data_IF_340367943913
#
_entry.id   IF_340367943913
#
_cell.length_a   1.000
_cell.length_b   1.000
_cell.length_c   1.000
_cell.angle_alpha   90.00
_cell.angle_beta   90.00
_cell.angle_gamma   90.00
#
_symmetry.space_group_name_H-M   'P 1'
#
loop_
_entity.id
_entity.type
_entity.pdbx_description
1 polymer ?
#
# COMPACT_ATOMS: atom_id res chain seq x y z
N UNK A 1 23.89 -7.25 -47.74
CA UNK A 1 24.53 -8.19 -47.14
C UNK A 1 23.57 -8.15 -45.78
N UNK A 2 22.79 -8.89 -45.05
CA UNK A 2 22.43 -9.73 -45.02
C UNK A 2 23.28 -10.93 -44.29
N UNK A 3 23.13 -10.81 -42.81
CA UNK A 3 23.28 -11.76 -41.82
C UNK A 3 23.16 -11.54 -40.51
N UNK A 4 22.04 -11.62 -39.98
CA UNK A 4 20.97 -11.60 -38.16
C UNK A 4 20.09 -12.43 -38.28
N UNK A 5 20.17 -13.51 -38.38
CA UNK A 5 19.49 -14.56 -38.03
C UNK A 5 19.75 -15.24 -37.05
N UNK A 6 18.84 -15.66 -36.65
CA UNK A 6 19.23 -17.02 -35.55
C UNK A 6 19.39 -17.10 -34.21
N UNK A 7 18.51 -16.44 -33.25
CA UNK A 7 18.06 -17.35 -31.78
C UNK A 7 17.47 -16.53 -31.20
N UNK A 8 16.06 -17.62 -31.51
CA UNK A 8 15.04 -17.76 -30.63
C UNK A 8 14.33 -19.13 -31.21
N UNK A 9 14.76 -20.32 -30.72
CA UNK A 9 13.63 -21.21 -31.00
C UNK A 9 14.04 -22.37 -30.43
N UNK A 10 14.45 -22.99 -28.90
CA UNK A 10 14.20 -24.33 -28.07
C UNK A 10 13.66 -23.92 -26.58
N UNK A 11 12.47 -23.87 -26.11
CA UNK A 11 11.91 -24.41 -25.06
C UNK A 11 10.56 -25.02 -25.70
N UNK A 12 9.73 -25.53 -26.41
CA UNK A 12 8.38 -26.01 -25.97
C UNK A 12 9.05 -27.46 -26.01
N UNK A 13 8.82 -28.22 -24.86
CA UNK A 13 8.80 -29.28 -24.94
C UNK A 13 7.89 -30.07 -23.31
N UNK A 14 6.98 -30.22 -22.65
CA UNK A 14 6.27 -31.03 -22.57
C UNK A 14 6.25 -30.05 -21.01
N UNK A 15 4.62 -29.66 -20.55
CA UNK A 15 4.33 -29.49 -19.20
C UNK A 15 2.43 -29.46 -19.79
N UNK A 16 1.81 -30.68 -19.71
CA UNK A 16 0.53 -30.85 -19.71
C UNK A 16 0.19 -32.66 -19.32
N UNK A 17 -0.31 -32.45 -18.29
CA UNK A 17 -1.32 -32.38 -17.65
C UNK A 17 -1.96 -32.95 -16.18
N UNK A 18 -1.81 -32.03 -15.08
CA UNK A 18 -1.79 -32.21 -13.80
C UNK A 18 -2.82 -30.36 -13.18
N UNK A 19 -4.11 -30.37 -14.05
CA UNK A 19 -4.67 -29.11 -13.53
C UNK A 19 -5.45 -28.92 -11.85
N UNK A 20 -4.45 -27.62 -11.44
CA UNK A 20 -5.03 -28.06 -10.08
C UNK A 20 -6.06 -27.55 -10.03
N UNK A 21 -7.13 -28.38 -8.96
CA UNK A 21 -8.51 -27.72 -9.29
C UNK A 21 -8.24 -26.66 -8.27
N UNK A 22 -7.88 -25.98 -7.98
CA UNK A 22 -7.77 -24.59 -6.76
C UNK A 22 -7.71 -23.31 -6.78
N UNK A 23 -9.05 -23.17 -7.59
CA UNK A 23 -9.93 -22.03 -7.89
C UNK A 23 -11.23 -21.98 -6.96
N UNK A 24 -11.53 -22.75 -6.31
CA UNK A 24 -12.64 -22.75 -5.28
C UNK A 24 -11.71 -22.22 -3.91
N UNK A 25 -12.35 -20.95 -4.06
CA UNK A 25 -12.66 -20.28 -2.61
C UNK A 25 -13.19 -21.07 -1.36
N UNK A 26 -11.71 -21.36 -0.63
CA UNK A 26 -12.76 -22.38 0.34
C UNK A 26 -13.06 -20.91 1.32
N UNK A 27 -14.31 -20.36 1.72
CA UNK A 27 -14.95 -19.45 2.58
C UNK A 27 -15.02 -20.08 3.78
N UNK A 28 -14.16 -19.94 4.43
CA UNK A 28 -13.81 -20.37 5.88
C UNK A 28 -14.72 -19.68 6.40
N UNK A 29 -16.17 -20.46 7.48
CA UNK A 29 -16.81 -19.18 8.02
C UNK A 29 -15.82 -19.18 9.06
N UNK A 30 -15.47 -17.75 8.90
CA UNK A 30 -15.38 -16.97 10.05
C UNK A 30 -16.63 -16.37 10.95
N UNK A 31 -16.68 -17.13 12.41
CA UNK A 31 -17.45 -17.14 13.38
C UNK A 31 -17.68 -15.47 13.96
N UNK A 32 -19.03 -14.74 13.83
CA UNK A 32 -19.24 -14.14 14.36
C UNK A 32 -19.10 -12.32 14.63
N UNK A 33 -18.04 -12.27 13.39
CA UNK A 33 -18.24 -11.06 12.87
C UNK A 33 -19.61 -10.23 11.71
N UNK A 34 -19.97 -8.68 11.93
CA UNK A 34 -20.56 -8.41 11.39
C UNK A 34 -20.14 -7.91 10.04
N UNK A 35 -20.89 -8.05 9.17
CA UNK A 35 -20.22 -8.51 7.87
C UNK A 35 -19.46 -7.63 7.19
N UNK A 36 -18.00 -7.73 7.47
CA UNK A 36 -17.42 -6.69 6.77
C UNK A 36 -17.55 -5.53 5.96
N UNK A 37 -18.12 -4.70 5.21
CA UNK A 37 -18.50 -3.97 4.31
C UNK A 37 -17.35 -4.35 3.28
N UNK A 38 -18.10 -4.82 2.06
CA UNK A 38 -17.77 -5.21 1.02
C UNK A 38 -16.70 -4.82 0.47
N UNK A 39 -15.65 -5.28 0.73
CA UNK A 39 -13.89 -4.65 0.55
C UNK A 39 -14.49 -4.50 -0.89
N UNK A 40 -14.09 -3.12 -1.90
CA UNK A 40 -13.73 -3.09 -3.15
C UNK A 40 -12.79 -4.32 -3.66
N UNK A 41 -13.08 -5.07 -4.94
CA UNK A 41 -12.26 -5.93 -5.04
C UNK A 41 -10.75 -5.95 -5.30
N UNK A 42 -9.91 -6.17 -4.38
CA UNK A 42 -8.63 -5.96 -4.76
C UNK A 42 -8.23 -5.79 -6.20
N UNK A 43 -7.99 -4.47 -6.42
CA UNK A 43 -7.34 -4.40 -7.98
C UNK A 43 -6.02 -5.69 -8.20
N UNK A 44 -6.90 -6.77 -9.37
CA UNK A 44 -6.05 -7.96 -9.24
C UNK A 44 -4.54 -7.81 -9.76
N UNK A 45 -3.63 -8.58 -9.17
CA UNK A 45 -2.50 -8.85 -10.02
C UNK A 45 -2.35 -8.08 -11.26
N UNK A 46 -3.21 -8.80 -12.76
CA UNK A 46 -3.31 -8.42 -13.75
C UNK A 46 -3.71 -6.99 -13.85
N UNK A 47 -4.84 -6.58 -13.24
CA UNK A 47 -5.03 -5.11 -13.49
C UNK A 47 -3.60 -3.97 -13.18
N UNK A 48 -2.52 -4.67 -12.51
CA UNK A 48 -1.78 -4.06 -11.61
C UNK A 48 -0.86 -3.66 -12.98
N UNK A 49 -0.54 -5.19 -13.26
CA UNK A 49 0.61 -5.59 -13.99
C UNK A 49 0.06 -5.02 -15.67
N UNK A 50 -1.40 -4.67 -16.27
CA UNK A 50 -1.81 -3.92 -17.17
C UNK A 50 -1.56 -2.29 -17.27
N UNK A 51 -1.78 -1.85 -16.07
CA UNK A 51 -1.54 -0.21 -15.69
C UNK A 51 -0.40 -0.38 -15.71
N UNK A 52 1.26 -1.30 -15.39
CA UNK A 52 2.43 -0.93 -15.47
C UNK A 52 2.54 -0.78 -17.19
N UNK A 53 2.39 -2.38 -18.33
CA UNK A 53 2.04 -1.94 -19.42
C UNK A 53 2.01 -0.80 -20.02
N UNK A 54 0.70 -0.23 -20.00
CA UNK A 54 -0.07 0.85 -20.66
C UNK A 54 1.05 2.29 -20.04
N UNK A 55 1.59 2.37 -18.99
CA UNK A 55 2.61 3.12 -18.52
C UNK A 55 3.59 3.49 -19.50
N UNK A 56 4.20 1.78 -19.19
CA UNK A 56 5.62 1.75 -20.11
C UNK A 56 5.10 2.32 -21.55
N UNK A 57 4.34 1.45 -22.08
CA UNK A 57 4.12 2.10 -23.48
C UNK A 57 3.94 3.55 -23.95
N UNK A 58 3.22 4.65 -23.06
CA UNK A 58 2.89 5.78 -23.11
C UNK A 58 4.14 6.74 -22.57
N UNK A 59 5.18 6.35 -21.45
CA UNK A 59 6.10 7.04 -21.17
C UNK A 59 7.65 6.68 -21.58
N UNK A 60 7.65 5.67 -22.49
CA UNK A 60 8.56 5.19 -23.32
C UNK A 60 8.54 5.33 -24.36
N UNK A 61 7.42 5.71 -25.26
CA UNK A 61 6.81 5.52 -26.15
C UNK A 61 7.86 4.76 -27.02
N UNK A 62 7.44 3.46 -26.57
CA UNK A 62 7.40 1.80 -27.20
C UNK A 62 7.23 1.87 -28.75
N UNK A 63 8.02 1.13 -29.62
CA UNK A 63 7.63 1.26 -31.01
C UNK A 63 6.39 0.02 -31.21
N UNK A 64 5.83 -0.31 -32.06
CA UNK A 64 5.10 -2.04 -32.29
C UNK A 64 5.67 -3.00 -31.75
N UNK A 65 7.23 -3.00 -31.89
CA UNK A 65 8.02 -4.22 -32.08
C UNK A 65 8.31 -4.38 -30.43
N UNK A 66 8.49 -2.98 -29.76
CA UNK A 66 9.23 -3.20 -28.46
C UNK A 66 7.61 -3.42 -27.73
N UNK A 67 6.50 -3.07 -27.71
CA UNK A 67 5.05 -3.09 -27.07
C UNK A 67 5.19 -4.56 -26.95
N UNK A 68 5.18 -5.05 -28.28
CA UNK A 68 4.74 -6.48 -28.20
C UNK A 68 5.95 -7.11 -27.58
N UNK A 69 6.74 -7.29 -27.53
CA UNK A 69 7.79 -7.69 -26.45
C UNK A 69 8.17 -7.40 -25.32
N UNK A 70 7.90 -6.47 -25.10
CA UNK A 70 7.34 -5.92 -23.39
C UNK A 70 6.12 -6.46 -23.11
N UNK A 71 5.13 -6.75 -23.65
CA UNK A 71 3.58 -6.93 -23.31
C UNK A 71 3.88 -8.86 -23.11
N UNK A 72 5.09 -9.43 -23.98
CA UNK A 72 5.36 -10.85 -23.54
C UNK A 72 6.46 -10.76 -22.64
N UNK A 73 6.91 -9.86 -22.20
CA UNK A 73 7.91 -9.85 -20.81
C UNK A 73 6.80 -9.71 -19.70
N UNK A 74 6.30 -8.99 -19.74
CA UNK A 74 4.73 -8.69 -18.46
C UNK A 74 3.88 -9.94 -18.33
N UNK A 75 3.84 -10.42 -19.16
CA UNK A 75 2.74 -12.18 -19.29
C UNK A 75 3.74 -12.96 -18.79
N UNK A 76 4.98 -13.17 -19.39
CA UNK A 76 5.55 -14.09 -18.48
C UNK A 76 5.95 -14.09 -17.15
N UNK A 77 6.18 -12.94 -16.93
CA UNK A 77 6.26 -12.42 -14.90
C UNK A 77 4.83 -13.07 -14.21
N UNK A 78 3.72 -12.91 -15.43
CA UNK A 78 2.73 -12.40 -14.59
C UNK A 78 2.52 -14.03 -14.32
N UNK A 79 2.82 -15.27 -15.51
CA UNK A 79 2.88 -16.43 -14.88
C UNK A 79 3.93 -16.70 -13.79
N UNK A 80 4.86 -16.83 -14.01
CA UNK A 80 6.25 -16.91 -13.46
C UNK A 80 5.71 -16.36 -11.65
N UNK A 81 5.13 -15.29 -11.45
CA UNK A 81 4.18 -15.11 -10.52
C UNK A 81 3.24 -15.79 -9.43
N UNK A 82 2.41 -16.48 -10.52
CA UNK A 82 1.63 -17.29 -10.50
C UNK A 82 1.58 -18.40 -9.71
N UNK A 83 3.12 -18.82 -11.03
CA UNK A 83 3.81 -20.18 -10.75
C UNK A 83 4.03 -20.09 -9.02
N UNK A 84 5.15 -19.20 -8.64
CA UNK A 84 5.70 -19.17 -7.66
C UNK A 84 4.39 -19.00 -6.45
N UNK A 85 3.29 -18.11 -6.36
CA UNK A 85 2.29 -18.55 -5.51
C UNK A 85 1.49 -19.99 -5.13
N UNK A 86 1.60 -20.67 -6.27
CA UNK A 86 1.00 -21.77 -6.31
C UNK A 86 2.04 -22.72 -5.73
N UNK A 87 3.18 -22.56 -5.46
CA UNK A 87 4.66 -23.26 -5.46
C UNK A 87 4.88 -23.02 -3.82
N UNK A 88 5.06 -21.60 -3.54
CA UNK A 88 5.19 -21.47 -1.73
C UNK A 88 4.20 -20.80 -1.35
N UNK A 89 2.50 -21.07 -1.70
CA UNK A 89 1.29 -20.54 -1.35
C UNK A 89 1.05 -21.26 0.08
N UNK A 90 1.32 -21.99 0.28
CA UNK A 90 1.11 -22.96 1.48
C UNK A 90 2.14 -22.46 2.24
N UNK A 91 3.30 -22.42 1.86
CA UNK A 91 4.17 -22.34 3.01
C UNK A 91 4.20 -20.60 4.00
N UNK A 92 3.95 -20.20 2.81
CA UNK A 92 3.66 -18.57 3.15
C UNK A 92 2.49 -18.22 3.96
N UNK A 93 1.09 -19.27 3.90
CA UNK A 93 0.13 -19.44 4.64
C UNK A 93 0.77 -20.04 6.34
N UNK A 94 1.34 -20.80 6.35
CA UNK A 94 1.74 -21.81 7.41
C UNK A 94 2.62 -20.69 8.12
N UNK A 95 3.84 -19.55 7.27
CA UNK A 95 4.68 -18.64 8.26
C UNK A 95 3.76 -17.92 8.83
N UNK A 96 3.03 -17.40 8.15
CA UNK A 96 2.08 -16.56 8.51
C UNK A 96 1.35 -16.99 9.97
N UNK A 97 0.82 -17.81 10.00
CA UNK A 97 0.57 -18.49 11.19
C UNK A 97 1.30 -18.78 12.07
N UNK A 98 2.45 -19.08 12.02
CA UNK A 98 3.87 -19.66 12.88
C UNK A 98 4.13 -18.21 13.39
N UNK A 99 3.99 -16.71 12.48
CA UNK A 99 4.22 -15.66 13.06
C UNK A 99 3.23 -14.98 14.24
N UNK A 100 2.22 -15.31 13.50
CA UNK A 100 1.20 -14.52 14.49
C UNK A 100 1.06 -15.71 15.72
N UNK A 101 1.16 -17.21 15.64
CA UNK A 101 0.91 -17.70 17.45
C UNK A 101 2.47 -17.19 17.97
N UNK A 102 3.88 -16.98 17.47
CA UNK A 102 5.27 -16.91 18.07
C UNK A 102 4.97 -15.54 18.91
N UNK A 103 4.11 -14.53 17.38
CA UNK A 103 4.01 -12.91 18.11
C UNK A 103 3.14 -13.04 19.27
N UNK A 104 2.13 -13.98 19.50
CA UNK A 104 0.99 -14.25 20.88
C UNK A 104 1.38 -14.52 22.03
N UNK A 105 2.99 -15.84 21.56
CA UNK A 105 3.28 -16.19 22.38
C UNK A 105 4.53 -15.47 23.52
N UNK A 106 5.15 -14.47 22.75
CA UNK A 106 6.03 -13.26 23.05
C UNK A 106 7.74 -14.04 22.33
N UNK A 107 7.64 -15.17 21.69
CA UNK A 107 8.86 -15.94 21.35
C UNK A 107 9.75 -14.77 20.35
N UNK A 108 10.24 -14.03 21.14
CA UNK A 108 11.38 -12.94 19.98
C UNK A 108 11.94 -13.96 19.53
N UNK A 109 13.00 -14.74 19.39
CA UNK A 109 14.20 -15.55 19.14
C UNK A 109 13.24 -16.58 17.81
N UNK A 110 12.27 -17.38 18.06
CA UNK A 110 11.30 -17.77 17.03
C UNK A 110 10.93 -16.43 16.13
N UNK A 111 10.38 -15.71 16.47
CA UNK A 111 10.50 -14.28 15.31
C UNK A 111 11.18 -14.21 14.41
N UNK A 112 12.79 -14.01 15.04
CA UNK A 112 13.42 -13.58 13.66
C UNK A 112 13.83 -14.52 13.16
N UNK A 113 13.55 -16.18 13.59
CA UNK A 113 13.73 -17.40 12.26
C UNK A 113 12.77 -17.32 11.46
N UNK A 114 11.36 -16.92 11.56
CA UNK A 114 10.47 -17.13 10.88
C UNK A 114 10.42 -15.61 10.04
N UNK A 115 11.01 -14.66 10.42
CA UNK A 115 11.13 -13.52 9.29
C UNK A 115 12.57 -13.30 8.61
N UNK A 116 13.26 -14.31 8.97
CA UNK A 116 14.35 -14.49 7.90
C UNK A 116 13.94 -15.61 7.10
N UNK A 117 13.20 -16.60 7.16
CA UNK A 117 12.20 -17.64 6.00
C UNK A 117 11.41 -16.32 5.22
N UNK A 118 10.48 -15.85 5.49
CA UNK A 118 9.71 -14.69 5.00
C UNK A 118 10.59 -13.86 4.12
N UNK A 119 12.13 -13.33 4.46
CA UNK A 119 12.44 -12.61 3.65
C UNK A 119 13.04 -13.33 2.34
N UNK A 120 12.97 -14.52 2.70
CA UNK A 120 14.12 -15.74 1.84
C UNK A 120 12.97 -15.76 0.38
N UNK A 121 11.87 -16.27 1.21
CA UNK A 121 11.02 -16.34 0.01
C UNK A 121 10.23 -14.92 -0.70
N UNK A 122 10.40 -13.86 0.28
CA UNK A 122 10.76 -12.46 -0.55
C UNK A 122 11.55 -11.77 -1.69
N UNK A 123 12.82 -12.93 -1.22
CA UNK A 123 14.09 -12.24 -2.20
C UNK A 123 14.04 -13.17 -3.75
N UNK A 124 13.28 -14.35 -3.54
CA UNK A 124 12.89 -15.12 -4.78
C UNK A 124 11.70 -14.74 -5.44
N UNK A 125 11.06 -14.16 -5.18
CA UNK A 125 9.87 -13.03 -5.74
C UNK A 125 10.35 -11.86 -6.59
N UNK A 126 11.62 -11.37 -5.69
CA UNK A 126 11.84 -10.24 -6.32
C UNK A 126 12.82 -10.37 -7.37
N UNK A 127 13.83 -12.09 -7.51
CA UNK A 127 14.23 -12.36 -8.36
C UNK A 127 13.22 -12.88 -9.73
N UNK A 128 12.05 -12.87 -9.70
CA UNK A 128 11.64 -12.85 -10.81
C UNK A 128 11.09 -11.39 -11.28
N UNK A 129 11.02 -10.47 -10.56
CA UNK A 129 10.49 -8.54 -11.24
C UNK A 129 12.16 -8.36 -11.70
N UNK A 130 13.26 -9.13 -10.89
CA UNK A 130 14.39 -8.48 -11.43
C UNK A 130 14.61 -9.01 -13.12
N UNK A 131 14.35 -10.49 -13.24
CA UNK A 131 14.53 -10.79 -14.53
C UNK A 131 13.65 -10.17 -15.49
N UNK A 132 12.44 -9.80 -15.24
CA UNK A 132 11.57 -9.02 -16.00
C UNK A 132 11.98 -7.51 -16.58
N UNK A 133 12.35 -7.22 -15.31
CA UNK A 133 13.04 -5.99 -15.90
C UNK A 133 14.67 -5.91 -16.47
N UNK A 134 14.92 -6.70 -16.23
CA UNK A 134 16.39 -6.96 -17.18
C UNK A 134 15.77 -7.50 -19.03
N UNK A 135 14.76 -8.18 -18.89
CA UNK A 135 14.19 -8.66 -20.39
C UNK A 135 13.88 -7.64 -20.82
N UNK A 136 13.00 -6.29 -20.23
CA UNK A 136 12.91 -5.04 -21.00
C UNK A 136 14.05 -4.38 -21.13
N UNK A 137 15.05 -4.32 -20.28
CA UNK A 137 16.09 -3.43 -20.61
C UNK A 137 16.68 -3.56 -21.78
N UNK A 138 16.51 -4.66 -22.10
CA UNK A 138 17.61 -5.12 -23.64
C UNK A 138 16.96 -5.05 -24.62
N UNK A 139 15.65 -4.41 -24.48
CA UNK A 139 14.67 -4.06 -25.56
C UNK A 139 14.87 -2.67 -26.05
N UNK A 140 14.97 -1.74 -25.23
CA UNK A 140 15.14 -0.84 -25.12
C UNK A 140 16.49 0.10 -25.83
N UNK A 141 16.44 1.64 -26.50
CA UNK A 141 17.30 2.31 -26.33
C UNK A 141 18.20 2.53 -25.25
N UNK A 142 18.90 3.83 -25.69
CA UNK A 142 19.73 4.32 -24.54
C UNK A 142 18.64 5.73 -23.64
N UNK A 143 18.03 5.71 -24.29
CA UNK A 143 17.12 7.48 -23.99
C UNK A 143 16.08 6.38 -22.92
N UNK A 144 14.76 5.71 -24.05
CA UNK A 144 14.17 4.46 -23.49
C UNK A 144 15.01 4.37 -21.85
N UNK A 145 15.80 3.30 -21.64
CA UNK A 145 16.56 2.68 -20.52
C UNK A 145 16.86 3.61 -19.64
N UNK A 146 17.26 5.21 -19.88
CA UNK A 146 17.05 6.01 -18.90
C UNK A 146 15.88 6.35 -18.37
N UNK A 147 14.63 6.67 -18.75
CA UNK A 147 13.11 6.55 -18.61
C UNK A 147 12.57 5.59 -17.66
N UNK A 148 12.53 4.72 -18.44
CA UNK A 148 12.50 3.27 -17.79
C UNK A 148 13.29 3.00 -16.41
N UNK A 149 14.27 3.37 -16.00
CA UNK A 149 14.76 3.50 -14.85
C UNK A 149 14.43 4.39 -13.99
N UNK A 150 14.06 5.67 -14.42
CA UNK A 150 13.68 6.86 -13.20
C UNK A 150 12.29 6.45 -13.40
N UNK A 151 11.51 5.75 -14.09
CA UNK A 151 10.29 5.26 -14.10
C UNK A 151 9.97 4.06 -12.99
N UNK A 152 10.94 3.15 -13.08
CA UNK A 152 10.64 1.96 -11.62
C UNK A 152 11.24 2.50 -10.78
N UNK A 153 12.50 3.94 -10.46
CA UNK A 153 12.84 4.63 -9.40
C UNK A 153 11.85 4.89 -8.83
N UNK A 154 10.78 5.80 -9.09
CA UNK A 154 9.32 6.03 -8.94
C UNK A 154 8.40 5.39 -8.31
N UNK A 155 8.32 3.92 -9.19
CA UNK A 155 7.31 3.30 -8.92
C UNK A 155 8.35 2.48 -7.62
N UNK A 156 9.33 2.02 -7.28
CA UNK A 156 9.96 1.64 -5.90
C UNK A 156 9.79 2.82 -4.85
N UNK A 157 10.52 4.09 -5.14
CA UNK A 157 10.52 4.85 -4.15
C UNK A 157 8.62 5.60 -3.79
N UNK A 158 8.22 5.09 -3.58
CA UNK A 158 6.77 4.99 -2.79
C UNK A 158 6.89 5.53 -1.16
N UNK A 159 8.00 6.38 -1.13
CA UNK A 159 8.93 6.31 -0.26
C UNK A 159 8.43 7.45 0.33
N UNK A 160 9.24 8.34 1.39
CA UNK A 160 8.55 9.77 2.45
C UNK A 160 8.62 10.34 1.71
N UNK A 161 9.73 10.74 0.95
CA UNK A 161 9.81 12.28 -0.14
C UNK A 161 8.77 12.24 -1.16
N UNK A 162 8.44 11.13 -1.98
CA UNK A 162 7.34 10.95 -2.74
C UNK A 162 6.27 11.44 -2.31
N UNK A 163 5.83 11.14 -0.90
CA UNK A 163 4.44 11.08 -0.18
C UNK A 163 4.26 12.64 -0.05
N UNK A 164 5.54 13.54 0.23
CA UNK A 164 5.97 14.80 0.81
C UNK A 164 5.69 15.13 -0.54
N UNK A 165 6.13 15.06 -1.50
CA UNK A 165 6.55 15.88 -3.10
C UNK A 165 4.59 16.03 -3.19
N UNK A 166 3.94 14.86 -3.01
CA UNK A 166 2.73 14.63 -3.51
C UNK A 166 1.45 15.33 -2.78
N UNK A 167 2.24 15.45 -1.30
CA UNK A 167 1.68 16.90 -0.52
C UNK A 167 1.63 18.23 -0.31
N UNK A 168 2.76 18.24 -0.74
CA UNK A 168 3.21 19.90 -1.11
C UNK A 168 2.11 20.26 -2.70
N UNK A 169 2.32 19.41 -4.12
CA UNK A 169 1.51 19.85 -4.42
C UNK A 169 -0.12 20.12 -4.24
N UNK A 170 -0.53 19.54 -3.30
CA UNK A 170 -1.67 19.57 -2.91
C UNK A 170 -1.74 20.94 -1.85
N UNK A 171 -0.57 21.75 -1.59
CA UNK A 171 -0.98 22.87 -0.63
C UNK A 171 -1.28 24.09 -1.78
N UNK A 172 -1.48 23.80 -3.30
CA UNK A 172 -0.77 24.94 -4.37
C UNK A 172 -0.13 26.45 -3.81
N UNK A 173 1.44 25.94 -4.02
CA UNK A 173 2.26 26.90 -3.93
C UNK A 173 2.58 27.60 -4.55
N UNK A 174 3.17 28.84 -3.90
CA UNK A 174 3.47 29.96 -5.22
C UNK A 174 4.56 29.30 -6.12
N UNK A 175 4.83 30.02 -7.00
CA UNK A 175 5.74 29.12 -8.39
C UNK A 175 7.36 29.52 -7.70
N UNK A 176 7.51 30.19 -7.08
CA UNK A 176 9.15 30.47 -5.89
C UNK A 176 9.31 29.78 -4.97
N UNK A 177 7.92 29.46 -3.91
CA UNK A 177 7.56 28.31 -3.16
C UNK A 177 8.21 27.10 -3.35
N UNK A 178 7.45 26.59 -4.48
CA UNK A 178 7.74 25.30 -5.39
C UNK A 178 9.33 25.16 -5.76
N UNK A 179 9.16 26.41 -6.84
CA UNK A 179 11.39 26.36 -7.33
C UNK A 179 11.73 25.85 -5.83
N UNK A 180 12.18 26.48 -4.48
CA UNK A 180 12.64 27.00 -3.61
C UNK A 180 12.68 25.47 -3.25
N UNK A 181 10.96 24.73 -2.59
CA UNK A 181 11.11 23.28 -2.23
C UNK A 181 11.90 22.20 -3.09
N UNK A 182 11.39 22.58 -4.26
CA UNK A 182 12.13 21.80 -5.24
C UNK A 182 14.06 21.73 -5.07
N UNK A 183 14.16 22.42 -5.08
CA UNK A 183 16.01 23.15 -4.85
C UNK A 183 16.40 22.26 -3.71
N UNK A 184 15.77 22.10 -2.75
CA UNK A 184 16.04 21.62 -1.21
C UNK A 184 16.02 20.49 -1.58
N UNK A 185 14.35 19.50 -1.78
CA UNK A 185 14.45 18.17 -2.21
C UNK A 185 15.27 17.20 -3.00
N UNK A 186 15.95 18.15 -4.34
CA UNK A 186 16.52 17.62 -5.40
C UNK A 186 18.27 17.39 -5.02
N UNK A 187 18.80 18.50 -3.72
CA UNK A 187 19.78 18.81 -3.18
C UNK A 187 20.29 16.94 -2.49
N UNK A 188 19.17 17.24 -1.50
CA UNK A 188 18.36 16.14 -0.34
C UNK A 188 19.02 14.80 -0.96
N UNK A 189 17.65 14.53 -2.87
CA UNK A 189 17.90 13.37 -3.31
C UNK A 189 19.29 12.93 -3.89
N UNK A 190 19.97 13.49 -4.42
CA UNK A 190 21.25 13.90 -4.88
C UNK A 190 22.50 13.67 -3.19
N UNK A 191 22.20 13.75 -2.17
CA UNK A 191 23.33 13.57 -1.01
C UNK A 191 22.71 12.09 -0.28
N UNK A 192 21.30 11.90 -0.51
CA UNK A 192 21.45 10.49 -0.40
C UNK A 192 21.28 8.97 -0.88
N UNK A 193 21.80 9.80 -2.47
CA UNK A 193 22.11 8.52 -3.17
C UNK A 193 23.66 8.22 -3.24
N UNK A 194 24.73 9.62 -2.23
CA UNK A 194 25.91 9.64 -1.85
C UNK A 194 26.15 8.71 -0.61
N UNK A 195 24.92 8.53 0.16
CA UNK A 195 25.35 7.61 1.71
C UNK A 195 25.12 6.24 1.40
N UNK A 196 25.75 5.50 1.96
CA UNK A 196 26.09 3.97 2.12
C UNK A 196 24.88 3.46 2.88
N UNK A 197 24.61 3.87 4.37
CA UNK A 197 23.89 3.50 5.03
C UNK A 197 22.35 3.71 4.95
N UNK A 198 21.82 2.94 4.90
CA UNK A 198 19.71 3.15 4.72
C UNK A 198 19.61 4.23 5.79
N UNK A 199 19.98 4.28 7.28
CA UNK A 199 19.54 5.28 8.12
C UNK A 199 20.12 6.45 7.98
N UNK A 200 21.44 7.09 7.16
CA UNK A 200 21.41 7.97 6.78
C UNK A 200 21.11 8.85 6.21
N UNK A 201 20.81 7.98 4.69
CA UNK A 201 19.56 8.39 3.74
C UNK A 201 18.18 9.24 4.47
N UNK A 202 17.91 8.23 4.82
CA UNK A 202 16.62 8.89 5.85
C UNK A 202 16.60 10.38 6.26
N UNK A 203 17.61 10.10 7.46
CA UNK A 203 18.00 11.39 7.91
C UNK A 203 18.42 12.62 6.92
N UNK A 204 18.60 12.68 5.89
CA UNK A 204 18.94 13.64 5.15
C UNK A 204 17.90 14.23 4.19
N UNK A 205 16.95 13.09 4.17
CA UNK A 205 15.79 13.16 3.58
C UNK A 205 14.83 14.13 4.48
N UNK A 206 15.19 13.25 6.14
CA UNK A 206 14.09 14.16 6.72
C UNK A 206 14.43 15.79 7.34
N UNK A 207 15.98 15.70 7.22
CA UNK A 207 16.33 17.10 7.61
C UNK A 207 15.79 17.75 6.03
N UNK A 208 15.37 17.44 5.04
CA UNK A 208 15.30 18.47 3.95
C UNK A 208 14.10 18.76 3.57
N UNK A 209 13.26 17.67 4.27
CA UNK A 209 11.75 17.88 4.53
C UNK A 209 11.36 19.14 5.72
N UNK A 210 12.13 18.79 7.12
CA UNK A 210 12.13 20.09 7.98
C UNK A 210 12.76 21.32 7.71
N UNK A 211 13.74 21.23 6.65
CA UNK A 211 14.31 22.60 5.92
C UNK A 211 12.92 23.39 5.18
N UNK A 212 12.06 22.16 4.29
CA UNK A 212 10.97 22.38 3.48
C UNK A 212 9.84 23.55 4.11
N UNK A 213 9.88 22.80 5.35
CA UNK A 213 8.56 23.34 6.77
C UNK A 213 9.20 24.64 7.06
N UNK A 214 10.28 24.47 7.36
CA UNK A 214 10.60 25.96 8.31
C UNK A 214 10.99 27.10 7.42
N UNK A 215 11.58 26.64 6.38
CA UNK A 215 12.16 27.80 5.67
C UNK A 215 11.39 28.45 3.94
N UNK A 216 10.82 27.81 3.79
CA UNK A 216 10.04 27.88 2.49
C UNK A 216 8.12 27.48 2.92
N UNK A 217 7.51 27.26 3.86
CA UNK A 217 6.10 27.06 3.60
C UNK A 217 5.38 28.08 4.88
N UNK A 218 4.79 28.70 4.73
CA UNK A 218 3.75 29.65 5.85
C UNK A 218 3.79 28.84 6.78
N UNK A 219 3.21 29.20 7.97
CA UNK A 219 2.86 29.05 9.21
C UNK A 219 1.27 28.14 8.52
N UNK A 220 0.32 28.71 8.18
CA UNK A 220 -0.90 27.76 7.90
C UNK A 220 -0.71 27.00 7.02
N UNK A 221 -0.10 27.30 5.85
CA UNK A 221 0.44 26.27 4.71
C UNK A 221 1.42 24.88 5.34
N UNK A 222 1.91 25.06 6.46
CA UNK A 222 2.44 23.93 7.45
C UNK A 222 1.42 23.22 8.33
N UNK A 223 0.60 23.69 8.74
CA UNK A 223 -0.61 23.02 9.65
C UNK A 223 -1.54 22.15 8.22
N UNK A 224 -1.58 22.79 7.12
CA UNK A 224 -2.25 22.06 6.26
C UNK A 224 -1.74 20.96 5.46
N UNK A 225 -0.27 21.28 5.09
CA UNK A 225 0.62 19.71 5.23
C UNK A 225 0.83 19.09 6.03
N UNK A 226 1.03 19.27 7.42
CA UNK A 226 1.08 18.43 8.49
C UNK A 226 -0.71 17.22 8.36
N UNK A 227 -1.75 18.14 8.01
CA UNK A 227 -3.26 17.56 8.31
C UNK A 227 -3.02 15.93 6.41
N UNK A 228 -2.45 17.07 5.47
CA UNK A 228 -2.68 15.84 4.44
C UNK A 228 -1.20 14.88 4.62
N UNK A 229 -0.32 15.13 5.30
CA UNK A 229 0.30 13.85 5.79
C UNK A 229 0.19 12.60 7.20
N UNK A 230 -0.63 13.59 8.04
CA UNK A 230 -1.61 13.01 8.87
C UNK A 230 -2.42 11.91 8.08
N UNK A 231 -3.04 12.54 7.29
CA UNK A 231 -4.30 11.55 6.75
C UNK A 231 -3.57 10.09 5.50
N UNK A 232 -2.91 10.52 4.96
CA UNK A 232 -2.08 9.42 4.30
C UNK A 232 -1.98 8.35 5.64
N UNK A 233 -1.10 8.62 6.42
CA UNK A 233 -0.97 7.54 7.70
C UNK A 233 -2.32 7.16 8.23
N UNK A 234 -3.17 7.62 8.19
CA UNK A 234 -4.97 7.30 9.03
C UNK A 234 -5.24 6.65 7.91
N UNK A 235 -5.45 6.29 6.37
CA UNK A 235 -6.04 5.44 6.39
C UNK A 235 -5.35 3.89 6.18
N UNK A 236 -4.26 4.19 6.99
CA UNK A 236 -4.38 2.24 7.21
C UNK A 236 -3.82 2.19 8.69
N UNK A 237 -5.17 2.47 9.34
CA UNK A 237 -5.57 1.89 10.62
C UNK A 237 -5.06 2.40 11.91
N UNK A 238 -4.78 3.82 11.92
CA UNK A 238 -4.04 4.46 13.48
C UNK A 238 -4.75 5.52 13.80
N UNK A 239 -5.56 5.98 12.96
CA UNK A 239 -6.48 7.47 13.35
C UNK A 239 -7.38 6.79 14.55
N UNK A 240 -7.49 7.96 15.64
CA UNK A 240 -8.63 8.05 16.24
C UNK A 240 -10.05 7.47 15.89
N UNK A 241 -10.24 6.37 14.83
CA UNK A 241 -11.37 5.96 14.75
C UNK A 241 -12.59 6.82 14.12
N UNK A 242 -13.75 6.68 14.27
CA UNK A 242 -14.63 7.81 14.19
C UNK A 242 -14.37 9.26 14.69
N UNK A 243 -13.66 9.43 16.05
CA UNK A 243 -13.58 10.51 16.75
C UNK A 243 -12.73 11.49 15.67
N UNK A 244 -12.13 11.35 14.77
CA UNK A 244 -10.88 12.07 14.00
C UNK A 244 -12.36 12.68 13.23
N UNK A 245 -13.43 12.21 12.92
CA UNK A 245 -14.14 13.20 11.86
C UNK A 245 -15.23 14.25 12.73
N UNK A 246 -15.27 14.29 14.12
CA UNK A 246 -16.05 15.12 15.01
C UNK A 246 -15.69 16.33 14.94
N UNK A 247 -14.97 17.24 14.40
CA UNK A 247 -14.19 18.70 14.44
C UNK A 247 -13.73 18.48 15.57
N UNK A 248 -13.64 17.64 16.57
CA UNK A 248 -12.70 18.34 17.88
C UNK A 248 -11.98 19.47 18.15
N UNK A 249 -12.02 20.40 19.13
CA UNK A 249 -11.46 21.38 19.51
C UNK A 249 -9.69 20.24 19.80
N UNK A 250 -8.92 22.03 20.04
CA UNK A 250 -7.72 21.15 20.33
C UNK A 250 -7.41 20.75 21.44
N UNK A 251 -8.03 21.20 22.52
CA UNK A 251 -8.32 20.78 24.04
C UNK A 251 -8.85 19.51 24.54
N UNK A 252 -9.94 19.46 23.19
CA UNK A 252 -10.47 18.07 23.43
C UNK A 252 -9.80 16.89 22.85
N UNK A 253 -8.62 17.25 21.72
CA UNK A 253 -7.74 16.18 21.27
C UNK A 253 -6.56 16.38 22.08
N UNK A 254 -6.09 16.96 22.88
CA UNK A 254 -5.66 16.80 24.05
C UNK A 254 -6.10 15.84 25.12
N UNK A 255 -6.97 16.05 25.35
CA UNK A 255 -7.69 14.97 26.71
C UNK A 255 -8.11 13.86 26.06
N UNK A 256 -8.89 13.66 24.85
CA UNK A 256 -8.94 12.33 23.74
C UNK A 256 -7.08 11.76 23.68
N UNK A 257 -6.40 12.01 23.37
CA UNK A 257 -5.10 11.89 23.59
C UNK A 257 -4.75 11.25 24.70
N UNK A 258 -5.00 11.93 25.80
CA UNK A 258 -4.25 11.77 27.14
C UNK A 258 -4.68 10.26 27.78
N UNK A 259 -6.28 10.49 27.49
CA UNK A 259 -7.25 8.91 27.71
C UNK A 259 -6.70 7.75 27.23
N UNK A 260 -6.55 7.98 25.63
CA UNK A 260 -5.76 6.83 25.21
C UNK A 260 -4.34 6.24 25.02
N UNK A 261 -3.45 7.06 25.65
CA UNK A 261 -2.24 7.35 26.13
C UNK A 261 -2.42 6.26 27.56
N UNK A 262 -3.02 6.77 28.12
CA UNK A 262 -3.41 5.60 29.51
C UNK A 262 -3.59 4.67 29.51
N UNK A 263 -4.60 4.13 28.30
CA UNK A 263 -5.79 3.13 28.40
C UNK A 263 -4.21 2.10 27.48
N UNK A 264 -3.01 2.57 26.89
CA UNK A 264 -2.54 1.99 25.98
C UNK A 264 -1.00 1.46 27.15
N UNK A 265 -0.73 1.96 28.22
CA UNK A 265 -0.42 1.53 29.30
C UNK A 265 -0.97 -0.08 30.03
N UNK A 266 -1.81 0.00 29.61
CA UNK A 266 -2.72 -1.40 30.15
C UNK A 266 -1.92 -2.56 29.78
N UNK A 267 -2.04 -3.48 30.81
CA UNK A 267 -0.87 -5.01 30.64
C UNK A 267 -1.43 -5.40 29.11
N UNK A 268 -1.34 -6.39 28.51
CA UNK A 268 -1.39 -7.23 26.99
C UNK A 268 -2.64 -7.63 27.02
N UNK A 269 -2.90 -8.30 28.39
CA UNK A 269 -4.26 -9.11 28.15
C UNK A 269 -5.73 -7.88 28.43
N UNK A 270 -5.39 -7.06 29.04
CA UNK A 270 -6.67 -6.09 29.28
C UNK A 270 -6.71 -5.12 28.34
N UNK A 271 -5.86 -4.35 27.36
CA UNK A 271 -5.90 -3.28 26.43
C UNK A 271 -6.78 -3.17 25.68
N UNK A 272 -7.87 -4.22 25.22
CA UNK A 272 -9.13 -4.44 24.56
C UNK A 272 -10.01 -3.83 25.49
N UNK A 273 -9.86 -4.42 26.90
CA UNK A 273 -11.03 -3.47 27.81
C UNK A 273 -10.59 -2.03 28.27
N UNK A 274 -9.64 -1.74 28.54
CA UNK A 274 -8.97 -0.86 28.58
C UNK A 274 -9.03 0.17 27.22
N UNK A 275 -9.03 -0.05 25.85
CA UNK A 275 -9.60 0.73 25.04
C UNK A 275 -10.96 0.93 25.25
N UNK A 276 -11.35 0.29 24.86
CA UNK A 276 -13.42 0.44 25.12
C UNK A 276 -13.55 1.13 26.39
N UNK A 277 -13.53 1.07 27.47
CA UNK A 277 -13.16 2.12 28.65
C UNK A 277 -12.96 3.26 28.37
N UNK A 278 -11.61 3.67 28.05
CA UNK A 278 -11.20 5.37 27.33
C UNK A 278 -12.22 5.75 26.32
N UNK A 279 -12.80 4.49 25.21
CA UNK A 279 -13.75 5.28 24.25
C UNK A 279 -14.82 5.48 24.80
N UNK A 280 -15.35 4.89 25.99
CA UNK A 280 -16.51 5.27 26.69
C UNK A 280 -16.75 6.72 27.86
N UNK A 281 -15.29 6.82 28.31
CA UNK A 281 -14.86 7.80 29.08
C UNK A 281 -14.76 9.42 27.91
N UNK A 282 -14.24 9.11 26.59
CA UNK A 282 -14.32 10.09 26.18
C UNK A 282 -15.43 10.68 25.49
N UNK A 283 -16.49 9.71 24.86
CA UNK A 283 -17.87 10.18 24.83
C UNK A 283 -18.46 10.26 26.18
N UNK A 284 -18.14 10.44 27.35
CA UNK A 284 -19.34 10.81 28.44
C UNK A 284 -18.86 12.05 28.76
N UNK A 285 -16.87 12.27 28.52
CA UNK A 285 -16.28 13.77 29.14
C UNK A 285 -15.73 14.62 28.57
N UNK A 286 -15.27 14.43 27.29
CA UNK A 286 -14.96 15.01 26.22
C UNK A 286 -15.45 15.78 25.12
N UNK A 287 -16.77 15.01 24.39
CA UNK A 287 -17.44 15.29 23.37
C UNK A 287 -18.67 16.13 24.03
N UNK A 288 -19.36 16.97 23.34
CA UNK A 288 -20.38 17.94 23.36
C UNK A 288 -21.88 17.14 23.12
N UNK A 289 -22.73 17.27 23.56
CA UNK A 289 -23.95 16.72 22.96
C UNK A 289 -24.13 16.30 21.94
N UNK A 290 -23.71 17.41 21.00
CA UNK A 290 -24.05 17.92 19.15
C UNK A 290 -23.41 16.98 18.45
N UNK A 291 -21.87 16.65 19.44
CA UNK A 291 -20.62 15.59 18.89
C UNK A 291 -21.20 14.18 19.21
N UNK A 292 -21.63 13.91 20.22
CA UNK A 292 -22.43 12.63 20.32
C UNK A 292 -23.21 12.15 19.70
N UNK A 293 -23.81 13.18 18.80
CA UNK A 293 -25.66 12.82 18.21
C UNK A 293 -24.42 12.32 17.08
N UNK A 294 -23.89 12.95 16.65
CA UNK A 294 -23.32 13.02 14.85
C UNK A 294 -22.53 11.75 15.39
N UNK A 295 -21.53 11.33 16.28
CA UNK A 295 -21.43 9.97 16.35
C UNK A 295 -22.09 9.03 16.29
N UNK A 296 -23.18 8.77 17.16
CA UNK A 296 -24.15 8.39 16.77
C UNK A 296 -24.94 7.70 15.79
N UNK A 297 -25.32 9.01 15.22
CA UNK A 297 -25.92 8.86 13.54
C UNK A 297 -24.52 8.09 12.54
N UNK A 298 -23.04 8.69 12.81
CA UNK A 298 -22.27 8.34 11.64
C UNK A 298 -22.22 6.21 12.05
N UNK A 299 -22.74 5.76 13.70
CA UNK A 299 -22.81 4.32 13.90
C UNK A 299 -24.00 3.68 13.03
N UNK A 300 -25.08 4.96 13.48
CA UNK A 300 -26.29 4.18 12.67
C UNK A 300 -26.12 3.91 11.15
N UNK A 301 -25.77 5.24 10.79
CA UNK A 301 -25.17 4.72 9.05
C UNK A 301 -24.38 3.91 8.76
N UNK A 302 -23.16 3.32 9.44
CA UNK A 302 -22.42 2.26 9.09
C UNK A 302 -23.31 0.95 9.48
N UNK A 303 -24.16 0.84 10.68
CA UNK A 303 -25.23 -0.62 10.55
C UNK A 303 -25.96 -0.50 9.88
N UNK A 304 -26.84 0.54 9.50
CA UNK A 304 -27.79 0.13 7.94
C UNK A 304 -27.54 0.04 6.93
N UNK A 305 -26.20 0.54 6.18
CA UNK A 305 -25.74 0.78 5.02
C UNK A 305 -25.06 -1.12 4.77
N UNK A 306 -25.32 -2.04 5.43
CA UNK A 306 -24.62 -3.21 5.22
C UNK A 306 -25.52 -4.36 4.78
N UNK A 307 -27.11 -4.19 4.95
CA UNK A 307 -27.97 -5.29 4.57
C UNK A 307 -28.83 -5.55 3.35
N UNK A 308 -29.01 -4.03 2.70
CA UNK A 308 -29.94 -4.08 1.66
C UNK A 308 -29.40 -4.08 0.05
N UNK A 309 -28.60 -4.76 -0.22
CA UNK A 309 -27.80 -5.18 -1.04
C UNK A 309 -27.78 -6.77 -2.06
N UNK A 310 -28.66 -7.38 -1.54
CA UNK A 310 -28.30 -9.19 -1.72
C UNK A 310 -29.95 -9.91 -1.73
N UNK A 311 -31.14 -8.67 -1.95
CA UNK A 311 -32.48 -9.19 -2.06
C UNK A 311 -33.42 -9.17 -2.80
N UNK A 312 -32.84 -8.38 -3.90
CA UNK A 312 -33.71 -7.97 -4.78
C UNK A 312 -33.01 -8.42 -6.03
N UNK A 313 -33.41 -9.38 -6.73
CA UNK A 313 -33.92 -9.99 -8.53
C UNK A 313 -34.06 -11.20 -8.18
N UNK A 314 -34.74 -12.12 -8.13
CA UNK A 314 -35.30 -13.69 -8.14
C UNK A 314 -36.97 -13.86 -8.55
N UNK A 315 -37.70 -12.68 -8.32
CA UNK A 315 -38.74 -12.71 -8.53
C UNK A 315 -39.42 -12.21 -9.56
N UNK A 316 -39.49 -12.62 -10.84
CA UNK A 316 -39.72 -12.28 -12.05
C UNK A 316 -39.14 -13.10 -13.47
N UNK A 317 -40.05 -13.88 -13.81
CA UNK A 317 -41.97 -13.92 -13.67
C UNK A 317 -41.89 -14.97 -15.16
N UNK A 318 -42.56 -15.95 -14.43
CA UNK A 318 -43.08 -17.36 -15.39
C UNK A 318 -44.69 -16.51 -15.89
N UNK A 319 -44.47 -16.47 -16.87
CA UNK A 319 -45.13 -15.94 -17.52
C UNK A 319 -45.40 -17.40 -18.57
N UNK A 320 -46.48 -18.04 -18.40
CA UNK A 320 -47.12 -19.21 -19.13
C UNK A 320 -48.35 -18.52 -19.79
N UNK A 321 -48.12 -18.09 -21.36
CA UNK A 321 -49.31 -18.89 -22.18
C UNK A 321 -48.60 -20.05 -23.41
#
# INVERSE_FOLDING_TARGET
>A
MARVKWFCAALVGAMVLAGPAWAQEVAGERSGGPPSKVRRPRRGQREMLEQLYETLVRELELNADQQAAVKQAVETYAQDVKNWVNEHGEELKALREQVAKARKAGEKEALKGLWQKYRALGRQRWELRAKMEKQILALLNDDQKAKFKKLLQVMRRGGPLTAFRKALRRLRLEEEQTARAEKILKAAEQDAKKATQAKDKQAIIDKAIEQVKNTVLSPEQRARLARLLRTRRRGRGRGLGPLGRLNLTEDQRRQVQAIFAAARQAEPGQRRQARRDAWKKVVETVLTEEQRQKLQQMRQRRRGGGRKRGQSTEAGEGVRD
#
